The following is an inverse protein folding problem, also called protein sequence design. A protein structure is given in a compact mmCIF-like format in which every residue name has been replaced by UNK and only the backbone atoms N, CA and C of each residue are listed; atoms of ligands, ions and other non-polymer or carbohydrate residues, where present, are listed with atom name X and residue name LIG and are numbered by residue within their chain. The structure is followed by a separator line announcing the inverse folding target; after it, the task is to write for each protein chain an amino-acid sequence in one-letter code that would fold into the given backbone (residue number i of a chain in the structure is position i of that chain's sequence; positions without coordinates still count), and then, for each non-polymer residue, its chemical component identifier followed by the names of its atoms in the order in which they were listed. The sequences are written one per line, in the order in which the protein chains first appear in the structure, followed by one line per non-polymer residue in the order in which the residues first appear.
data_IF_983810518136
#
_entry.id   IF_983810518136
#
_cell.length_a   1.000
_cell.length_b   1.000
_cell.length_c   1.000
_cell.angle_alpha   90.00
_cell.angle_beta   90.00
_cell.angle_gamma   90.00
#
_symmetry.space_group_name_H-M   'P 1'
#
loop_
_entity.id
_entity.type
_entity.pdbx_description
1 polymer ?
#
# COMPACT_ATOMS: atom_id res chain seq x y z
N UNK A 1 -13.29 25.26 -42.92
CA UNK A 1 -13.10 23.67 -42.52
C UNK A 1 -13.69 24.08 -41.25
N UNK A 2 -14.69 23.15 -41.46
CA UNK A 2 -15.55 22.91 -39.80
C UNK A 2 -14.95 21.66 -38.76
N UNK A 3 -14.54 22.17 -38.32
CA UNK A 3 -13.72 21.12 -37.11
C UNK A 3 -14.62 20.74 -35.94
N UNK A 4 -16.27 20.81 -36.33
CA UNK A 4 -17.06 20.67 -34.91
C UNK A 4 -17.86 19.26 -35.64
N UNK A 5 -17.70 19.05 -36.60
CA UNK A 5 -18.65 17.94 -37.20
C UNK A 5 -18.37 16.54 -36.67
N UNK A 6 -19.99 15.90 -35.70
CA UNK A 6 -19.61 14.51 -34.88
C UNK A 6 -18.33 13.60 -35.99
N UNK A 7 -18.81 13.29 -37.13
CA UNK A 7 -18.09 12.17 -37.79
C UNK A 7 -16.45 12.18 -37.62
N UNK A 8 -15.54 13.62 -37.13
CA UNK A 8 -14.44 13.60 -37.12
C UNK A 8 -13.92 13.47 -36.05
N UNK A 9 -14.73 13.13 -34.91
CA UNK A 9 -14.54 12.73 -33.20
C UNK A 9 -14.60 11.64 -33.49
N UNK A 10 -13.38 10.75 -32.97
CA UNK A 10 -12.75 9.66 -32.64
C UNK A 10 -13.29 9.18 -31.46
N UNK A 11 -13.65 9.85 -30.80
CA UNK A 11 -14.48 9.10 -29.60
C UNK A 11 -15.58 9.49 -29.85
N UNK A 12 -17.36 8.90 -30.04
CA UNK A 12 -18.77 8.93 -30.20
C UNK A 12 -18.99 9.57 -29.11
N UNK A 13 -18.52 9.77 -27.47
CA UNK A 13 -18.86 10.15 -26.60
C UNK A 13 -17.53 10.70 -26.21
N UNK A 14 -17.88 12.66 -25.99
CA UNK A 14 -16.75 12.87 -25.37
C UNK A 14 -17.11 13.03 -23.76
N UNK A 15 -15.95 13.11 -23.38
CA UNK A 15 -15.42 12.96 -22.20
C UNK A 15 -15.93 11.39 -20.97
N UNK A 16 -15.69 10.37 -22.01
CA UNK A 16 -16.09 8.92 -21.66
C UNK A 16 -14.51 8.74 -20.44
N UNK A 17 -14.61 8.22 -19.64
CA UNK A 17 -13.91 8.27 -18.62
C UNK A 17 -13.03 7.11 -18.61
N UNK A 18 -12.69 6.26 -20.11
CA UNK A 18 -11.69 5.43 -20.16
C UNK A 18 -10.82 6.41 -21.28
N UNK A 19 -11.08 7.64 -21.69
CA UNK A 19 -10.15 8.20 -22.21
C UNK A 19 -9.27 7.68 -23.59
N UNK A 20 -8.15 7.91 -24.15
CA UNK A 20 -7.89 7.33 -25.33
C UNK A 20 -6.98 6.52 -24.61
N UNK A 21 -7.65 5.01 -24.99
CA UNK A 21 -6.46 3.38 -24.87
C UNK A 21 -5.89 4.05 -25.65
N UNK A 22 -4.72 3.49 -24.70
CA UNK A 22 -3.32 3.43 -25.91
C UNK A 22 -3.21 2.46 -26.22
N UNK A 23 -2.54 2.15 -27.49
CA UNK A 23 -2.33 0.88 -28.22
C UNK A 23 -1.48 0.12 -27.23
N UNK A 24 -1.30 -1.44 -27.35
CA UNK A 24 -0.11 -2.35 -26.45
C UNK A 24 0.67 -2.25 -27.08
N UNK A 25 1.70 -1.40 -28.55
CA UNK A 25 2.26 -1.44 -28.86
C UNK A 25 2.98 0.57 -28.28
N UNK A 26 2.25 0.96 -28.16
CA UNK A 26 2.64 2.72 -27.34
C UNK A 26 2.58 1.94 -25.82
N UNK A 27 2.05 1.21 -25.20
CA UNK A 27 1.93 0.52 -23.82
C UNK A 27 3.16 -0.36 -23.72
N UNK A 28 4.12 -0.90 -24.62
CA UNK A 28 5.83 -1.38 -24.63
C UNK A 28 6.06 -0.26 -25.12
N UNK A 29 6.37 0.55 -25.70
CA UNK A 29 7.15 1.78 -25.68
C UNK A 29 7.67 2.39 -24.44
N UNK A 30 6.53 2.48 -23.57
CA UNK A 30 6.62 3.46 -22.32
C UNK A 30 6.66 2.81 -21.15
N UNK A 31 6.38 0.74 -21.23
CA UNK A 31 7.02 0.27 -20.00
C UNK A 31 7.63 -0.59 -20.86
N UNK A 32 8.94 -1.16 -19.78
CA UNK A 32 10.13 -1.96 -19.83
C UNK A 32 11.29 -1.38 -20.62
N UNK A 33 12.01 -2.05 -20.88
CA UNK A 33 13.68 -1.65 -21.29
C UNK A 33 14.14 -0.75 -21.94
N UNK A 34 13.31 -0.33 -23.40
CA UNK A 34 13.13 0.20 -24.07
C UNK A 34 12.48 2.08 -23.42
N UNK A 35 11.93 2.29 -22.54
CA UNK A 35 11.45 3.21 -21.82
C UNK A 35 12.82 4.06 -21.11
N UNK A 36 12.90 5.76 -21.53
CA UNK A 36 13.63 6.26 -21.23
C UNK A 36 14.33 6.25 -19.80
N UNK A 37 12.92 6.26 -18.96
CA UNK A 37 12.85 6.09 -17.67
C UNK A 37 13.26 4.77 -17.26
N UNK A 38 13.65 3.35 -18.07
CA UNK A 38 14.17 1.69 -17.34
C UNK A 38 15.34 2.18 -17.12
N UNK A 39 15.13 1.90 -15.91
CA UNK A 39 16.83 1.89 -15.01
C UNK A 39 17.54 2.96 -14.52
N UNK A 40 16.45 3.88 -14.32
CA UNK A 40 16.98 5.18 -14.00
C UNK A 40 16.55 5.15 -12.82
N UNK A 41 17.03 5.83 -11.98
CA UNK A 41 16.38 5.94 -10.42
C UNK A 41 16.35 7.28 -10.12
N UNK A 42 15.07 7.75 -9.34
CA UNK A 42 15.39 9.25 -9.13
C UNK A 42 16.43 9.54 -8.36
N UNK A 43 17.62 10.38 -8.17
CA UNK A 43 18.15 11.03 -6.96
C UNK A 43 17.07 11.38 -6.01
N UNK A 44 17.68 11.06 -4.53
CA UNK A 44 17.05 11.03 -3.06
C UNK A 44 16.31 12.49 -2.76
N UNK A 45 17.23 13.16 -3.68
CA UNK A 45 17.11 14.66 -3.14
C UNK A 45 15.67 15.32 -3.85
N UNK A 46 15.75 14.62 -5.18
CA UNK A 46 14.59 14.94 -6.17
C UNK A 46 13.14 13.85 -5.62
N UNK A 47 13.23 13.25 -4.94
CA UNK A 47 11.94 12.30 -4.60
C UNK A 47 11.88 12.95 -2.68
N UNK A 48 12.78 13.60 -2.51
CA UNK A 48 12.24 14.32 -1.35
C UNK A 48 11.83 15.82 -1.29
N UNK A 49 11.86 16.73 -3.06
CA UNK A 49 11.60 17.43 -3.33
C UNK A 49 9.55 17.23 -3.46
N UNK A 50 9.67 16.38 -4.24
CA UNK A 50 8.36 15.61 -4.77
C UNK A 50 7.47 15.37 -3.63
N UNK A 51 8.15 14.42 -2.75
CA UNK A 51 7.37 14.36 -1.52
C UNK A 51 6.94 16.06 -0.70
N UNK A 52 7.84 16.62 -0.27
CA UNK A 52 7.52 17.43 0.36
C UNK A 52 6.23 19.10 -0.23
N UNK A 53 6.29 18.54 -1.56
CA UNK A 53 5.81 19.36 -2.94
C UNK A 53 4.29 18.61 -2.65
N UNK A 54 4.10 17.42 -2.44
CA UNK A 54 2.61 16.21 -2.40
C UNK A 54 2.21 16.19 -0.96
N UNK A 55 3.17 16.65 -0.05
CA UNK A 55 2.32 15.94 1.56
C UNK A 55 2.00 17.33 2.16
N UNK A 56 1.24 17.32 3.07
CA UNK A 56 0.61 18.31 3.97
C UNK A 56 0.13 19.09 3.58
N UNK A 57 0.48 20.45 3.96
CA UNK A 57 -0.64 21.74 3.66
C UNK A 57 -0.75 22.23 1.63
N UNK A 58 0.99 21.95 1.52
CA UNK A 58 0.90 21.62 -0.30
C UNK A 58 0.40 20.54 -1.54
N UNK A 59 -0.33 20.12 -0.38
CA UNK A 59 -1.33 18.96 -1.64
C UNK A 59 -2.60 19.39 -2.08
N UNK A 60 -2.76 19.65 -2.94
CA UNK A 60 -4.20 20.15 -3.44
C UNK A 60 -5.08 19.99 -3.10
N UNK A 61 -5.61 19.10 -2.81
CA UNK A 61 -6.59 18.29 -1.88
C UNK A 61 -6.31 18.44 -0.07
N UNK A 62 -5.29 19.15 0.67
CA UNK A 62 -5.44 19.91 1.62
C UNK A 62 -6.37 20.50 2.29
N UNK A 63 -7.08 20.43 3.02
CA UNK A 63 -8.65 21.40 3.26
C UNK A 63 -9.74 21.08 2.63
N UNK A 64 -9.80 20.08 1.90
CA UNK A 64 -10.77 19.77 1.07
C UNK A 64 -12.06 18.91 1.92
N UNK A 65 -13.37 19.24 2.00
CA UNK A 65 -13.82 18.33 2.56
C UNK A 65 -14.68 17.80 1.37
N UNK A 66 -14.56 16.33 1.92
CA UNK A 66 -15.67 15.59 0.51
C UNK A 66 -16.97 15.41 0.90
N UNK A 67 -17.49 15.92 -0.32
CA UNK A 67 -19.64 15.91 -0.02
C UNK A 67 -19.84 14.42 0.50
N UNK A 68 -21.27 14.72 1.56
CA UNK A 68 -21.80 13.24 1.61
C UNK A 68 -21.92 12.15 0.78
N UNK A 69 -22.87 12.52 -0.64
CA UNK A 69 -22.80 11.87 -1.43
C UNK A 69 -21.38 11.08 -2.08
N UNK A 70 -20.18 12.10 -2.33
CA UNK A 70 -19.02 11.21 -1.98
C UNK A 70 -18.53 10.10 -1.08
N UNK A 71 -18.56 10.35 0.25
CA UNK A 71 -18.44 9.43 1.23
C UNK A 71 -19.57 8.19 1.00
N UNK A 72 -20.81 8.26 0.65
CA UNK A 72 -22.25 7.09 0.39
C UNK A 72 -21.16 6.57 -0.17
N UNK A 73 -21.06 7.29 -1.16
CA UNK A 73 -20.26 6.25 -2.69
C UNK A 73 -18.85 5.36 -2.48
N UNK A 74 -18.24 6.07 -1.60
CA UNK A 74 -17.22 5.23 -1.10
C UNK A 74 -17.21 4.70 -0.31
N UNK A 75 -18.32 4.19 0.16
CA UNK A 75 -18.74 3.09 1.17
C UNK A 75 -19.46 2.31 0.28
N UNK A 76 -20.27 2.79 -0.28
CA UNK A 76 -20.61 1.64 -1.40
C UNK A 76 -20.10 0.85 -2.22
N UNK A 77 -18.67 1.73 -3.13
CA UNK A 77 -17.42 0.81 -3.50
C UNK A 77 -16.80 0.16 -2.25
N UNK A 78 -16.99 0.07 -1.31
CA UNK A 78 -16.18 -0.55 -0.52
C UNK A 78 -16.98 -2.06 0.05
N UNK A 79 -17.17 -3.12 -0.59
CA UNK A 79 -18.21 -4.18 -0.69
C UNK A 79 -17.07 -5.34 0.25
N UNK A 80 -16.25 -4.87 0.68
CA UNK A 80 -15.28 -5.67 1.76
C UNK A 80 -15.71 -5.62 3.03
N UNK A 81 -16.96 -4.26 3.46
CA UNK A 81 -16.96 -4.14 4.53
C UNK A 81 -17.92 -5.35 5.46
N UNK A 82 -17.29 -5.99 6.09
CA UNK A 82 -18.05 -7.22 6.67
C UNK A 82 -18.94 -6.75 7.99
N UNK A 83 -20.30 -7.23 7.82
CA UNK A 83 -20.89 -7.17 8.71
C UNK A 83 -21.15 -8.57 9.60
N UNK A 84 -21.47 -8.01 10.79
CA UNK A 84 -21.41 -9.35 12.00
C UNK A 84 -22.92 -9.48 12.18
N UNK A 85 -23.45 -11.03 12.11
CA UNK A 85 -24.94 -11.42 12.87
C UNK A 85 -24.43 -11.89 14.17
N UNK A 86 -24.41 -11.30 15.44
CA UNK A 86 -24.79 -11.75 16.47
C UNK A 86 -26.15 -12.35 17.02
N UNK A 87 -25.98 -13.82 17.20
CA UNK A 87 -27.26 -14.32 17.67
C UNK A 87 -27.14 -14.81 19.27
N UNK A 88 -27.90 -14.34 20.09
CA UNK A 88 -27.78 -14.46 21.56
C UNK A 88 -28.91 -15.39 21.92
N UNK A 89 -27.75 -16.70 22.07
CA UNK A 89 -28.34 -17.98 22.34
C UNK A 89 -29.54 -17.93 23.59
N UNK A 90 -29.55 -17.25 24.67
CA UNK A 90 -30.18 -16.46 25.73
C UNK A 90 -31.56 -15.95 25.62
N UNK A 91 -31.53 -14.86 24.67
CA UNK A 91 -32.41 -13.60 24.63
C UNK A 91 -33.51 -14.29 22.89
N UNK A 92 -32.82 -15.22 22.17
CA UNK A 92 -32.81 -15.62 20.49
C UNK A 92 -33.25 -14.28 19.92
N UNK A 93 -32.54 -13.35 20.35
CA UNK A 93 -32.60 -12.13 19.51
C UNK A 93 -31.31 -12.34 18.88
N UNK A 94 -31.14 -11.45 17.42
CA UNK A 94 -30.38 -11.46 16.19
C UNK A 94 -29.78 -10.04 16.38
N UNK A 95 -28.85 -9.55 16.37
CA UNK A 95 -28.69 -7.85 16.66
C UNK A 95 -27.11 -7.85 14.86
N UNK A 96 -27.14 -7.33 14.29
CA UNK A 96 -26.44 -6.98 12.91
C UNK A 96 -25.54 -5.75 13.33
N UNK A 97 -24.75 -5.99 13.47
CA UNK A 97 -23.39 -5.12 13.39
C UNK A 97 -23.02 -4.63 12.29
N UNK A 98 -22.06 -2.94 11.89
CA UNK A 98 -21.27 -2.84 11.02
C UNK A 98 -20.03 -3.18 10.62
N UNK A 99 -19.79 -4.00 11.69
CA UNK A 99 -18.47 -3.96 11.72
C UNK A 99 -18.08 -4.99 13.20
N UNK A 100 -17.26 -5.95 13.12
CA UNK A 100 -16.42 -6.66 14.08
C UNK A 100 -15.78 -5.61 15.48
N UNK A 101 -15.38 -4.23 15.06
CA UNK A 101 -15.29 -3.56 16.11
C UNK A 101 -16.65 -2.86 16.88
N UNK A 102 -17.51 -3.05 16.21
CA UNK A 102 -18.60 -2.25 16.93
C UNK A 102 -19.44 -3.78 17.71
N UNK A 103 -19.33 -4.82 16.97
CA UNK A 103 -20.29 -6.04 17.68
C UNK A 103 -19.02 -5.93 18.95
N UNK A 104 -17.94 -5.82 19.49
CA UNK A 104 -16.59 -5.87 20.16
C UNK A 104 -16.61 -5.31 21.71
N UNK A 105 -17.15 -3.73 20.54
CA UNK A 105 -17.44 -2.90 22.03
C UNK A 105 -18.67 -2.96 22.33
N UNK A 106 -20.20 -3.70 21.65
CA UNK A 106 -21.22 -3.56 21.94
C UNK A 106 -21.46 -4.79 23.21
N UNK A 107 -20.44 -6.00 22.72
CA UNK A 107 -20.16 -7.43 23.67
C UNK A 107 -19.20 -7.05 24.95
N UNK A 108 -18.85 -6.60 24.82
CA UNK A 108 -17.23 -6.21 26.03
C UNK A 108 -15.93 -7.20 25.35
N UNK A 109 -15.87 -7.63 24.61
CA UNK A 109 -14.89 -8.74 24.40
C UNK A 109 -13.90 -8.14 23.18
N UNK A 110 -12.39 -8.74 23.60
CA UNK A 110 -11.58 -8.20 22.03
C UNK A 110 -11.99 -8.46 21.06
N UNK A 111 -11.49 -7.64 20.26
CA UNK A 111 -11.81 -8.05 18.65
C UNK A 111 -11.17 -9.21 18.31
N UNK A 112 -9.99 -9.77 18.63
CA UNK A 112 -9.27 -11.10 18.77
C UNK A 112 -9.85 -11.94 19.31
N UNK A 113 -10.93 -12.13 20.27
CA UNK A 113 -11.27 -13.29 20.55
C UNK A 113 -12.62 -13.39 19.67
N UNK A 114 -13.62 -12.35 18.89
CA UNK A 114 -14.57 -12.41 18.25
C UNK A 114 -13.93 -12.99 16.48
N UNK A 115 -12.81 -12.76 16.17
CA UNK A 115 -12.00 -13.52 15.05
C UNK A 115 -11.53 -14.94 15.30
N UNK A 116 -10.92 -15.00 16.17
CA UNK A 116 -10.87 -16.38 16.64
C UNK A 116 -11.72 -17.38 16.53
N UNK A 117 -13.10 -16.21 16.89
CA UNK A 117 -14.11 -17.52 17.23
C UNK A 117 -14.40 -17.96 15.52
N UNK A 118 -14.77 -17.03 15.01
CA UNK A 118 -15.44 -16.72 13.69
C UNK A 118 -14.82 -17.74 12.76
N UNK A 119 -12.99 -17.80 12.76
CA UNK A 119 -12.30 -18.68 12.12
C UNK A 119 -12.23 -20.37 12.80
N UNK A 120 -12.70 -20.18 13.92
CA UNK A 120 -12.72 -21.50 14.62
C UNK A 120 -14.52 -22.29 14.29
N UNK A 121 -15.02 -21.29 14.90
CA UNK A 121 -16.61 -21.84 14.57
C UNK A 121 -17.28 -21.88 16.23
N UNK A 122 -18.14 -21.45 16.28
CA UNK A 122 -18.52 -22.37 18.32
C UNK A 122 -19.02 -20.97 18.74
N UNK A 123 -19.55 -20.81 19.49
CA UNK A 123 -20.68 -20.14 20.80
C UNK A 123 -19.20 -19.54 21.36
N UNK A 124 -19.37 -18.17 21.50
CA UNK A 124 -18.39 -17.23 22.42
C UNK A 124 -18.83 -17.60 24.07
N UNK A 125 -18.74 -17.70 24.65
CA UNK A 125 -18.89 -18.12 26.21
C UNK A 125 -19.76 -18.54 26.15
N UNK A 126 -20.46 -19.47 25.48
CA UNK A 126 -21.44 -20.58 25.28
C UNK A 126 -23.06 -19.57 25.17
N UNK A 127 -22.72 -18.66 24.82
CA UNK A 127 -23.73 -17.71 24.41
C UNK A 127 -24.26 -17.12 22.94
N UNK A 128 -23.23 -16.71 22.73
CA UNK A 128 -23.44 -16.02 21.23
C UNK A 128 -23.19 -17.06 20.57
N UNK A 129 -23.79 -16.73 18.74
CA UNK A 129 -22.85 -16.88 17.57
C UNK A 129 -22.93 -16.34 16.35
N UNK A 130 -21.71 -16.32 16.03
CA UNK A 130 -21.44 -15.39 15.24
C UNK A 130 -21.25 -15.60 14.12
N UNK A 131 -21.65 -14.90 13.10
CA UNK A 131 -21.99 -15.12 11.76
C UNK A 131 -21.24 -14.27 10.86
N UNK A 132 -20.47 -14.01 10.19
CA UNK A 132 -20.22 -13.09 8.86
C UNK A 132 -21.42 -12.59 7.98
N UNK A 133 -22.22 -12.01 7.32
CA UNK A 133 -23.09 -11.55 6.75
C UNK A 133 -22.23 -10.54 5.56
N UNK A 134 -22.15 -11.43 4.14
CA UNK A 134 -21.46 -10.85 3.28
C UNK A 134 -22.82 -9.91 2.99
N UNK A 135 -22.71 -8.84 2.48
CA UNK A 135 -23.25 -7.85 1.56
C UNK A 135 -23.08 -8.51 0.21
N UNK A 136 -23.77 -9.66 0.02
CA UNK A 136 -24.34 -9.49 -1.75
C UNK A 136 -25.39 -9.17 -1.74
N UNK A 137 -25.34 -7.67 -2.59
CA UNK A 137 -26.53 -7.08 -3.17
C UNK A 137 -27.43 -6.72 -2.34
N UNK A 138 -26.90 -5.49 -1.30
CA UNK A 138 -28.57 -4.62 -0.96
C UNK A 138 -29.28 -4.34 -2.07
N UNK A 139 -30.19 -4.34 -2.27
CA UNK A 139 -31.33 -3.62 -3.23
C UNK A 139 -31.49 -2.37 -2.37
N UNK A 140 -31.12 -1.32 -3.24
CA UNK A 140 -30.57 -0.21 -2.95
C UNK A 140 -32.02 0.79 -3.06
N UNK A 141 -33.64 0.00 -3.63
CA UNK A 141 -34.22 0.42 -4.03
C UNK A 141 -35.02 1.12 -2.42
N UNK A 142 -34.67 1.06 -1.65
CA UNK A 142 -35.31 1.64 -0.10
C UNK A 142 -34.55 2.97 0.44
N UNK A 143 -33.68 3.70 -0.15
CA UNK A 143 -32.93 4.91 0.59
C UNK A 143 -34.09 5.72 0.07
N UNK A 144 -34.31 6.36 1.69
CA UNK A 144 -35.01 7.93 1.12
C UNK A 144 -34.34 8.94 0.59
N UNK A 145 -34.77 9.34 -0.24
CA UNK A 145 -34.31 10.46 -1.10
C UNK A 145 -34.30 11.59 -0.20
N UNK A 146 -34.79 12.21 0.78
CA UNK A 146 -35.62 13.42 0.83
C UNK A 146 -34.32 14.21 1.68
N UNK A 147 -32.69 14.08 1.17
CA UNK A 147 -32.11 14.80 1.95
C UNK A 147 -31.21 15.66 1.26
N UNK A 148 -31.31 16.00 -0.27
CA UNK A 148 -30.52 16.74 -0.77
C UNK A 148 -31.20 18.29 -1.10
N UNK A 149 -31.25 19.06 -0.55
CA UNK A 149 -31.43 20.64 -0.37
C UNK A 149 -30.21 21.05 -0.42
N UNK A 150 -29.73 21.69 -1.52
CA UNK A 150 -28.72 22.41 -2.08
C UNK A 150 -28.44 23.80 -0.93
N UNK A 151 -27.02 23.62 -0.26
CA UNK A 151 -26.86 24.99 0.07
C UNK A 151 -25.40 25.34 -0.32
N UNK A 152 -26.13 26.10 -2.19
CA UNK A 152 -25.33 26.33 -3.12
C UNK A 152 -24.00 27.85 -3.04
N UNK A 153 -23.74 28.17 -1.57
CA UNK A 153 -22.91 29.09 -1.71
C UNK A 153 -21.67 29.40 -1.00
N UNK A 154 -20.82 29.36 -1.27
CA UNK A 154 -19.45 28.91 -1.35
C UNK A 154 -18.55 29.40 -2.45
N UNK A 155 -17.98 30.79 -2.43
CA UNK A 155 -16.94 31.63 -2.87
C UNK A 155 -16.07 30.43 -3.42
N UNK A 156 -15.48 31.06 -4.45
CA UNK A 156 -14.19 30.22 -5.18
C UNK A 156 -12.54 31.28 -4.26
N UNK A 157 -12.52 30.32 -3.45
CA UNK A 157 -11.06 30.56 -3.17
C UNK A 157 -10.11 31.24 -4.27
N UNK A 158 -9.15 32.68 -4.21
CA UNK A 158 -8.70 33.18 -5.07
C UNK A 158 -6.87 32.37 -5.43
N UNK A 159 -7.29 32.26 -6.87
CA UNK A 159 -5.41 31.55 -6.99
C UNK A 159 -4.58 32.22 -6.66
N UNK A 160 -3.63 31.80 -6.21
CA UNK A 160 -2.77 32.47 -5.43
C UNK A 160 -1.59 32.31 -6.53
N UNK A 161 -1.11 32.72 -7.64
CA UNK A 161 0.17 33.07 -8.54
C UNK A 161 0.98 34.46 -7.93
N UNK A 162 1.62 32.99 -7.83
CA UNK A 162 3.18 34.06 -7.45
C UNK A 162 4.57 32.63 -6.76
N UNK A 163 4.70 31.99 -7.33
CA UNK A 163 5.59 30.75 -6.93
C UNK A 163 6.78 31.11 -7.53
N UNK A 164 7.95 32.10 -7.46
CA UNK A 164 9.23 32.20 -8.32
C UNK A 164 9.65 31.05 -8.61
N UNK A 165 9.56 30.44 -9.59
CA UNK A 165 10.60 29.12 -9.91
C UNK A 165 12.04 29.95 -10.26
N UNK A 166 12.91 29.71 -8.55
CA UNK A 166 14.53 30.48 -8.98
C UNK A 166 14.97 28.81 -9.77
N UNK A 167 15.90 29.52 -10.68
CA UNK A 167 16.31 28.90 -11.49
C UNK A 167 17.87 28.07 -10.66
N UNK A 168 17.21 26.71 -10.35
CA UNK A 168 18.18 26.17 -9.55
C UNK A 168 19.26 25.62 -10.95
N UNK A 169 20.68 26.24 -10.43
CA UNK A 169 21.95 25.70 -11.03
C UNK A 169 21.62 23.82 -11.02
N UNK A 170 22.13 23.05 -12.12
CA UNK A 170 21.97 21.73 -12.20
C UNK A 170 23.51 21.23 -11.41
N UNK A 171 23.57 20.92 -10.42
CA UNK A 171 24.16 20.17 -9.45
C UNK A 171 24.56 18.56 -10.14
N UNK A 172 25.85 18.62 -10.92
CA UNK A 172 26.01 16.89 -10.89
C UNK A 172 25.65 16.17 -10.05
N UNK A 173 24.79 15.41 -10.08
CA UNK A 173 24.39 14.04 -9.25
C UNK A 173 25.85 13.74 -9.45
N UNK A 174 26.66 13.38 -7.87
CA UNK A 174 27.58 12.87 -7.39
C UNK A 174 27.07 10.96 -7.79
N UNK A 175 27.98 10.33 -8.87
CA UNK A 175 27.82 8.75 -8.24
C UNK A 175 28.18 8.46 -7.51
N UNK A 176 27.28 7.76 -6.64
CA UNK A 176 27.61 6.85 -5.07
C UNK A 176 28.92 6.44 -5.38
N UNK A 177 29.60 6.50 -4.57
CA UNK A 177 30.87 5.55 -4.75
C UNK A 177 30.29 4.72 -3.68
N UNK A 178 29.90 3.37 -4.30
CA UNK A 178 29.29 2.53 -3.65
C UNK A 178 30.35 2.02 -2.92
N UNK A 179 30.37 2.11 -1.53
CA UNK A 179 30.94 1.13 -0.41
C UNK A 179 30.72 -0.02 -0.71
N UNK A 180 31.94 -1.26 -1.22
CA UNK A 180 31.87 -2.50 -1.40
C UNK A 180 31.32 -3.07 -0.72
N UNK A 181 30.41 -3.61 -0.19
CA UNK A 181 30.70 -4.37 1.45
C UNK A 181 30.71 -5.41 1.20
N UNK A 182 32.10 -6.30 1.61
CA UNK A 182 32.42 -7.65 1.23
C UNK A 182 32.26 -8.26 3.03
N UNK A 183 31.22 -9.89 2.33
CA UNK A 183 30.59 -10.64 3.60
C UNK A 183 31.74 -11.82 3.85
N UNK A 184 32.26 -11.85 5.16
CA UNK A 184 33.29 -12.79 5.19
C UNK A 184 32.53 -13.68 6.05
N UNK A 185 32.76 -14.66 5.90
CA UNK A 185 32.30 -16.17 6.64
C UNK A 185 33.61 -16.74 7.67
N UNK A 186 33.27 -16.89 8.73
CA UNK A 186 34.54 -16.77 9.96
C UNK A 186 34.32 -18.10 10.82
N UNK A 187 35.31 -19.19 10.95
CA UNK A 187 35.40 -20.17 11.69
C UNK A 187 35.28 -19.59 13.36
N UNK A 188 35.13 -20.95 13.88
CA UNK A 188 35.03 -21.15 15.61
C UNK A 188 36.77 -20.20 15.57
N UNK A 189 37.90 -20.66 14.86
CA UNK A 189 38.79 -20.02 14.71
C UNK A 189 39.33 -18.91 14.55
N UNK A 190 38.64 -18.21 13.80
CA UNK A 190 38.92 -16.90 13.72
C UNK A 190 38.88 -17.11 12.12
N UNK A 191 39.29 -17.85 11.41
CA UNK A 191 39.91 -17.63 10.41
C UNK A 191 38.66 -17.59 9.12
N UNK A 192 39.03 -17.18 8.30
CA UNK A 192 37.99 -16.47 6.75
C UNK A 192 37.78 -17.98 5.89
N UNK A 193 36.78 -18.44 6.31
CA UNK A 193 36.85 -19.98 5.34
C UNK A 193 36.01 -19.41 3.81
N UNK A 194 35.19 -18.26 3.78
CA UNK A 194 34.17 -17.58 2.59
C UNK A 194 34.46 -16.66 2.42
N UNK A 195 34.70 -15.51 1.29
CA UNK A 195 33.80 -14.29 0.81
C UNK A 195 33.14 -14.11 -0.19
N UNK A 196 32.14 -13.05 0.25
CA UNK A 196 31.27 -12.81 -0.99
C UNK A 196 30.84 -11.13 -1.04
N UNK A 197 30.45 -11.18 -2.40
CA UNK A 197 30.81 -9.46 -2.82
C UNK A 197 29.28 -9.35 -2.27
N UNK A 198 28.18 -10.40 -2.25
CA UNK A 198 26.71 -9.67 -2.12
C UNK A 198 25.74 -10.77 -0.99
N UNK A 199 25.38 -10.23 -0.49
CA UNK A 199 23.92 -11.29 0.67
C UNK A 199 23.51 -12.45 -0.38
N UNK A 200 22.65 -12.26 -1.19
CA UNK A 200 22.11 -13.11 -2.19
C UNK A 200 22.98 -14.29 -2.90
N UNK A 201 24.42 -14.14 -2.54
CA UNK A 201 25.28 -15.23 -3.08
C UNK A 201 26.03 -15.94 -1.86
N UNK A 202 25.56 -15.73 -0.79
CA UNK A 202 25.87 -15.36 0.41
C UNK A 202 24.53 -16.38 1.11
N UNK A 203 23.48 -16.15 0.51
CA UNK A 203 22.30 -16.99 0.83
C UNK A 203 21.92 -18.28 0.16
N UNK A 204 22.49 -17.99 -1.39
CA UNK A 204 21.98 -19.42 -2.61
C UNK A 204 23.24 -20.50 -1.94
N UNK A 205 24.85 -19.74 -1.30
CA UNK A 205 25.52 -21.08 -1.10
C UNK A 205 25.21 -22.21 0.21
N UNK A 206 24.60 -21.06 1.54
CA UNK A 206 23.97 -21.51 2.41
C UNK A 206 22.90 -22.68 2.29
N UNK A 207 21.84 -22.01 1.29
CA UNK A 207 20.70 -22.50 1.11
C UNK A 207 19.99 -22.00 2.29
N UNK A 208 19.93 -21.08 2.05
CA UNK A 208 19.04 -20.40 3.08
C UNK A 208 18.40 -18.85 2.65
N UNK A 209 17.45 -18.37 3.66
CA UNK A 209 16.84 -17.07 2.94
C UNK A 209 17.57 -15.68 3.32
N UNK A 210 17.78 -15.02 2.34
CA UNK A 210 18.08 -13.25 2.37
C UNK A 210 17.68 -12.84 4.04
N UNK A 211 16.76 -12.84 4.59
CA UNK A 211 16.30 -12.70 5.70
C UNK A 211 16.94 -13.49 6.72
N UNK A 212 17.47 -14.36 6.49
CA UNK A 212 17.64 -15.59 7.67
C UNK A 212 19.60 -15.16 8.25
N UNK A 213 20.41 -14.35 6.46
CA UNK A 213 21.45 -14.14 6.68
C UNK A 213 21.92 -12.99 7.46
N UNK A 214 20.88 -11.64 6.56
CA UNK A 214 20.52 -10.15 7.73
C UNK A 214 20.57 -10.45 9.05
N UNK A 215 19.78 -11.38 9.58
CA UNK A 215 19.40 -11.50 10.90
C UNK A 215 20.39 -11.85 11.94
N UNK A 216 21.44 -13.10 10.90
CA UNK A 216 22.94 -13.58 11.85
C UNK A 216 23.61 -12.46 11.29
N UNK A 217 23.83 -11.28 10.25
CA UNK A 217 24.95 -10.26 10.18
C UNK A 217 24.54 -9.37 11.35
N UNK A 218 23.22 -9.35 12.23
CA UNK A 218 22.54 -8.53 12.98
C UNK A 218 22.51 -8.75 14.36
N UNK A 219 23.41 -10.17 14.87
CA UNK A 219 23.58 -10.80 15.92
C UNK A 219 24.75 -11.36 16.50
N UNK A 220 25.51 -11.30 15.31
CA UNK A 220 27.27 -11.25 15.32
C UNK A 220 27.11 -12.88 16.01
N UNK A 221 26.19 -14.10 15.60
CA UNK A 221 26.23 -15.47 15.87
C UNK A 221 26.37 -16.29 15.22
N UNK A 222 27.25 -17.68 15.62
CA UNK A 222 28.04 -18.31 15.03
C UNK A 222 26.02 -19.22 14.97
N UNK A 223 26.67 -20.43 13.77
CA UNK A 223 25.53 -21.01 12.93
C UNK A 223 25.99 -22.02 12.39
N UNK A 224 25.61 -23.52 12.81
CA UNK A 224 25.65 -24.89 12.57
C UNK A 224 25.29 -24.95 11.21
N UNK A 225 26.28 -25.14 10.03
CA UNK A 225 26.06 -25.56 8.80
C UNK A 225 26.71 -26.80 8.53
N UNK A 226 25.74 -27.72 7.61
CA UNK A 226 26.28 -28.74 6.78
C UNK A 226 27.12 -29.88 8.45
N UNK A 227 26.09 -29.79 9.62
CA UNK A 227 26.56 -31.29 10.53
C UNK A 227 27.85 -31.08 10.98
N UNK A 228 28.30 -30.01 11.63
CA UNK A 228 29.47 -29.75 12.54
C UNK A 228 30.44 -28.40 12.60
N UNK A 229 30.23 -27.72 11.20
CA UNK A 229 31.11 -26.56 11.13
C UNK A 229 30.16 -25.50 11.91
N UNK A 230 30.55 -24.48 12.88
CA UNK A 230 30.13 -23.15 13.47
C UNK A 230 30.34 -22.09 12.71
N UNK A 231 29.78 -21.54 11.71
CA UNK A 231 30.17 -20.37 11.27
C UNK A 231 29.72 -19.33 11.75
N UNK A 232 30.36 -17.63 11.50
CA UNK A 232 30.13 -16.55 11.58
C UNK A 232 29.77 -15.79 10.47
N UNK A 233 28.76 -14.83 9.99
CA UNK A 233 28.97 -14.27 9.03
C UNK A 233 29.64 -12.53 9.37
N UNK A 234 30.72 -11.81 9.10
CA UNK A 234 30.57 -10.53 9.39
C UNK A 234 30.60 -9.82 8.03
N UNK A 235 30.36 -8.33 8.22
CA UNK A 235 30.13 -7.49 7.25
C UNK A 235 32.17 -6.68 7.44
N UNK A 236 32.79 -6.25 6.41
CA UNK A 236 33.69 -5.93 5.90
C UNK A 236 33.58 -4.97 4.85
N UNK A 237 33.87 -3.67 5.96
CA UNK A 237 34.12 -2.31 4.77
C UNK A 237 35.00 -2.00 4.02
N UNK A 238 35.85 -2.10 2.84
CA UNK A 238 36.92 -1.48 2.37
C UNK A 238 36.84 -0.40 2.68
N UNK A 239 37.82 0.44 3.64
CA UNK A 239 37.80 1.66 3.82
C UNK A 239 39.10 2.30 2.33
#
# INVERSE_FOLDING_TARGET
MDTLKPEYNVLLIAGSPEGRKLSYETLNKLSGVRSYWFGKSRCELTMEKIRNATSGKNNYQYGTKRTEEYKANLALAQPTRIRLSVFDNQTQTEVIYSSIKAASKALGYSRVAIDYRIKKGGLLKDRYILKIVSISNVDYSTLPTDLIKQDTTGLAPPLNSGVLFNKIAKQPCSSHISHSNIFEVIDEKGLVVYSFTSVEECALMFEVSRRTIQRRLAKNSFFAFKGNKNLMIRRVQLQ
#
